data_IF_982248901211
#
_entry.id   IF_982248901211
#
_cell.length_a   1.000
_cell.length_b   1.000
_cell.length_c   1.000
_cell.angle_alpha   90.00
_cell.angle_beta   90.00
_cell.angle_gamma   90.00
#
_symmetry.space_group_name_H-M   'P 1'
#
loop_
_entity.id
_entity.type
_entity.pdbx_description
1 polymer ?
#
# COMPACT_ATOMS: atom_id res chain seq x y z
N UNK A 1 -11.04 14.76 13.92
CA UNK A 1 -10.28 14.89 12.87
C UNK A 1 -10.38 12.77 12.08
N UNK A 2 -11.72 12.77 11.31
CA UNK A 2 -12.13 11.42 10.99
C UNK A 2 -10.40 10.44 10.21
N UNK A 3 -10.79 9.28 10.68
CA UNK A 3 -9.14 8.35 10.25
C UNK A 3 -9.62 7.95 8.98
N UNK A 4 -9.19 7.95 7.95
CA UNK A 4 -9.47 7.56 6.47
C UNK A 4 -9.61 5.50 6.83
N UNK A 5 -10.50 5.39 6.32
CA UNK A 5 -10.67 3.84 5.96
C UNK A 5 -9.22 3.27 5.66
N UNK A 6 -9.10 2.47 5.96
CA UNK A 6 -7.46 2.01 5.38
C UNK A 6 -7.99 1.17 3.99
N UNK A 7 -7.09 1.13 3.25
CA UNK A 7 -7.71 0.47 1.53
C UNK A 7 -7.78 -1.25 1.87
N UNK A 8 -7.42 -1.63 3.43
CA UNK A 8 -7.35 -3.17 3.04
C UNK A 8 -8.97 -3.74 3.51
N UNK A 9 -9.82 -2.31 3.74
CA UNK A 9 -11.27 -2.67 4.91
C UNK A 9 -12.17 -2.60 3.94
N UNK A 10 -12.12 -2.74 2.88
CA UNK A 10 -12.74 -2.16 2.02
C UNK A 10 -12.84 -3.12 0.27
N UNK A 11 -14.20 -4.09 0.21
CA UNK A 11 -14.03 -4.88 -1.74
C UNK A 11 -15.26 -4.03 -2.04
N UNK A 12 -15.23 -4.84 -3.25
CA UNK A 12 -16.75 -4.77 -4.27
C UNK A 12 -16.88 -6.54 -4.39
N UNK A 13 -18.25 -6.54 -4.36
CA UNK A 13 -18.38 -8.02 -4.71
C UNK A 13 -19.42 -8.01 -5.49
N UNK A 14 -19.36 -8.94 -6.64
CA UNK A 14 -20.62 -9.02 -7.82
C UNK A 14 -21.77 -10.03 -7.27
N UNK A 15 -22.63 -9.30 -7.53
CA UNK A 15 -24.12 -10.61 -7.72
C UNK A 15 -23.58 -11.54 -8.26
N UNK A 16 -24.19 -12.71 -8.02
CA UNK A 16 -23.72 -13.78 -7.97
C UNK A 16 -24.82 -14.45 -9.69
N UNK A 17 -25.30 -13.43 -10.02
CA UNK A 17 -26.43 -14.14 -11.61
C UNK A 17 -25.16 -13.25 -13.09
N UNK A 18 -24.67 -14.14 -13.63
CA UNK A 18 -23.85 -13.68 -14.85
C UNK A 18 -24.27 -12.98 -16.06
N UNK A 19 -25.04 -11.86 -15.60
CA UNK A 19 -25.43 -10.80 -16.64
C UNK A 19 -25.21 -9.24 -15.66
N UNK A 20 -23.75 -8.93 -16.26
CA UNK A 20 -23.36 -7.39 -16.16
C UNK A 20 -23.87 -6.51 -14.64
N UNK A 21 -23.15 -6.71 -13.50
CA UNK A 21 -23.99 -7.16 -12.31
C UNK A 21 -24.09 -5.87 -11.39
N UNK A 22 -25.01 -5.78 -10.44
CA UNK A 22 -24.75 -4.74 -9.74
C UNK A 22 -23.90 -5.18 -8.49
N UNK A 23 -23.23 -3.98 -8.70
CA UNK A 23 -21.76 -4.37 -7.48
C UNK A 23 -22.28 -3.93 -6.10
N UNK A 24 -21.92 -4.69 -5.08
CA UNK A 24 -21.92 -4.27 -3.65
C UNK A 24 -20.58 -3.82 -3.37
N UNK A 25 -20.53 -2.86 -2.19
CA UNK A 25 -19.69 -2.32 -1.67
C UNK A 25 -19.40 -2.87 -0.16
N UNK A 26 -18.48 -4.07 0.21
CA UNK A 26 -18.30 -4.34 1.81
C UNK A 26 -17.53 -4.32 1.90
N UNK A 27 -17.49 -3.45 3.47
CA UNK A 27 -16.64 -2.80 4.38
C UNK A 27 -16.90 -2.97 5.78
N UNK A 28 -16.00 -3.02 6.57
CA UNK A 28 -16.08 -3.35 7.99
C UNK A 28 -15.22 -2.04 8.61
N UNK A 29 -16.46 -1.74 9.91
CA UNK A 29 -15.46 -0.83 11.19
C UNK A 29 -15.47 -2.02 12.51
N UNK A 30 -14.48 -1.51 13.06
CA UNK A 30 -13.50 -2.05 13.88
C UNK A 30 -13.85 -1.00 15.51
N UNK A 31 -13.34 -1.38 16.48
CA UNK A 31 -13.37 -0.79 17.54
C UNK A 31 -12.93 0.37 17.58
N UNK A 32 -11.55 0.77 16.87
CA UNK A 32 -10.42 1.25 15.93
C UNK A 32 -10.82 2.50 14.78
N UNK A 33 -12.32 1.97 15.09
CA UNK A 33 -12.84 2.63 13.28
C UNK A 33 -13.37 4.38 13.61
N UNK A 34 -13.61 5.10 12.59
CA UNK A 34 -13.38 6.04 12.54
C UNK A 34 -15.18 6.64 12.96
N UNK A 35 -15.42 5.79 13.83
CA UNK A 35 -16.96 6.74 14.33
C UNK A 35 -16.65 7.77 14.69
N UNK A 36 -18.12 8.65 14.51
CA UNK A 36 -18.08 10.05 15.39
C UNK A 36 -17.57 9.80 17.32
N UNK A 37 -16.90 10.47 17.26
CA UNK A 37 -15.90 10.29 19.21
C UNK A 37 -16.92 9.67 20.09
N UNK A 38 -16.64 7.90 20.46
CA UNK A 38 -16.82 7.30 21.55
C UNK A 38 -17.28 7.85 22.68
N UNK A 39 -18.50 8.20 23.12
CA UNK A 39 -18.98 8.59 23.63
C UNK A 39 -17.85 7.76 24.92
N UNK A 40 -17.48 8.34 25.94
CA UNK A 40 -16.61 7.60 26.84
C UNK A 40 -17.14 5.95 27.48
N UNK A 41 -16.77 5.44 27.38
CA UNK A 41 -17.11 3.77 27.33
C UNK A 41 -17.73 3.48 26.82
N UNK A 42 -17.69 3.84 25.33
CA UNK A 42 -18.40 2.98 24.20
C UNK A 42 -17.47 1.99 23.48
N UNK A 43 -17.50 1.52 23.60
CA UNK A 43 -16.44 0.29 23.09
C UNK A 43 -17.23 -0.19 21.98
N UNK A 44 -16.53 0.34 20.05
CA UNK A 44 -17.79 0.13 18.99
C UNK A 44 -17.23 -1.42 18.72
N UNK A 45 -18.29 -2.38 18.77
CA UNK A 45 -17.95 -3.72 18.15
C UNK A 45 -17.72 -3.76 16.88
N UNK A 46 -17.17 -4.35 16.22
CA UNK A 46 -17.08 -5.17 14.90
C UNK A 46 -18.32 -5.18 14.00
N UNK A 47 -18.28 -4.44 13.09
CA UNK A 47 -19.58 -4.86 12.05
C UNK A 47 -18.81 -5.02 10.68
N UNK A 48 -19.89 -5.54 9.84
CA UNK A 48 -19.42 -5.50 8.32
C UNK A 48 -20.45 -4.81 7.98
N UNK A 49 -20.55 -4.13 7.01
CA UNK A 49 -21.48 -2.68 5.96
C UNK A 49 -21.44 -3.80 4.88
N UNK A 50 -22.82 -3.93 3.93
CA UNK A 50 -23.01 -3.99 2.30
C UNK A 50 -23.52 -3.35 2.37
N UNK A 51 -23.70 -2.70 0.73
CA UNK A 51 -24.35 -2.05 0.54
C UNK A 51 -24.21 -1.72 -1.38
N UNK A 52 -25.54 -1.50 -1.78
CA UNK A 52 -25.35 -1.03 -3.33
C UNK A 52 -25.34 0.65 -3.77
N UNK A 53 -24.96 0.95 -2.33
CA UNK A 53 -25.02 2.59 -2.51
C UNK A 53 -26.19 3.17 -2.65
N UNK A 54 -28.02 2.33 -2.16
CA UNK A 54 -28.83 2.76 -2.30
C UNK A 54 -29.92 2.58 -1.03
N UNK A 55 -29.45 1.22 -0.28
CA UNK A 55 -29.88 0.80 1.15
C UNK A 55 -27.84 -0.28 1.69
N UNK A 56 -28.82 -0.13 2.82
CA UNK A 56 -27.23 -1.14 3.68
C UNK A 56 -27.54 -1.81 4.62
N UNK A 57 -27.21 -2.69 4.50
CA UNK A 57 -26.97 -3.31 5.41
C UNK A 57 -26.04 -3.95 6.34
N UNK A 58 -25.98 -4.61 7.62
CA UNK A 58 -25.16 -4.71 8.65
C UNK A 58 -25.21 -5.72 9.52
N UNK A 59 -24.58 -6.34 10.30
CA UNK A 59 -24.16 -7.40 11.36
C UNK A 59 -24.77 -7.22 11.89
N UNK A 60 -25.30 -5.83 12.81
CA UNK A 60 -25.36 -5.55 13.68
C UNK A 60 -25.35 -5.80 14.72
N UNK A 61 -24.00 -6.20 15.13
CA UNK A 61 -23.34 -7.03 16.31
C UNK A 61 -22.83 -5.82 17.92
N UNK A 62 -23.57 -6.34 19.02
CA UNK A 62 -22.63 -5.78 20.21
C UNK A 62 -21.78 -6.64 20.57
N UNK A 63 -21.27 -6.19 21.41
CA UNK A 63 -19.65 -7.33 21.88
C UNK A 63 -20.35 -8.65 22.06
N UNK A 64 -21.55 -8.96 22.83
CA UNK A 64 -21.68 -10.17 23.52
C UNK A 64 -22.29 -10.83 22.00
N UNK A 65 -22.52 -10.62 21.11
CA UNK A 65 -23.21 -10.96 19.64
C UNK A 65 -21.72 -11.62 19.38
N UNK A 66 -21.07 -10.85 18.91
CA UNK A 66 -20.04 -10.68 18.46
C UNK A 66 -18.95 -12.21 18.90
N UNK A 67 -18.67 -12.14 19.94
CA UNK A 67 -18.01 -13.23 20.78
C UNK A 67 -18.73 -14.35 20.76
N UNK A 68 -20.28 -14.14 21.10
CA UNK A 68 -20.96 -15.63 20.84
C UNK A 68 -20.42 -16.05 18.75
N UNK A 69 -20.48 -15.23 17.99
CA UNK A 69 -20.04 -15.40 16.86
C UNK A 69 -18.85 -16.46 16.89
N UNK A 70 -17.68 -15.77 17.38
CA UNK A 70 -16.45 -15.99 17.51
C UNK A 70 -16.29 -17.71 18.44
N UNK A 71 -17.27 -17.86 19.07
CA UNK A 71 -17.15 -19.29 19.94
C UNK A 71 -17.76 -20.11 18.52
N UNK A 72 -18.89 -19.89 17.99
CA UNK A 72 -19.59 -20.52 17.11
C UNK A 72 -18.72 -21.02 15.84
N UNK A 73 -18.01 -20.28 15.38
CA UNK A 73 -17.03 -20.58 14.36
C UNK A 73 -15.57 -20.94 15.26
N UNK A 74 -15.64 -21.61 16.25
CA UNK A 74 -14.54 -22.04 16.96
C UNK A 74 -13.05 -21.00 16.52
N UNK A 75 -13.68 -20.01 16.70
CA UNK A 75 -12.29 -18.66 16.83
C UNK A 75 -12.18 -18.73 17.95
N UNK A 76 -10.72 -17.87 18.44
CA UNK A 76 -10.43 -17.35 20.07
C UNK A 76 -11.14 -16.13 19.99
N UNK A 77 -11.37 -15.62 21.54
CA UNK A 77 -11.67 -14.46 21.58
C UNK A 77 -10.73 -13.08 21.35
N UNK A 78 -9.35 -13.13 21.28
CA UNK A 78 -8.57 -12.86 20.57
C UNK A 78 -8.39 -12.52 19.30
N UNK A 79 -9.04 -13.23 18.27
CA UNK A 79 -9.60 -13.06 16.83
C UNK A 79 -9.62 -12.01 16.76
N UNK A 80 -8.67 -11.39 15.49
CA UNK A 80 -9.20 -10.00 14.76
C UNK A 80 -9.94 -10.07 13.16
N UNK A 81 -11.24 -10.17 13.32
CA UNK A 81 -12.46 -10.06 11.85
C UNK A 81 -11.85 -9.42 11.03
N UNK A 82 -11.48 -8.17 11.62
CA UNK A 82 -11.00 -6.66 10.66
C UNK A 82 -9.55 -7.27 9.54
N UNK A 83 -8.52 -8.31 10.74
CA UNK A 83 -7.80 -8.75 9.49
C UNK A 83 -8.30 -9.93 9.09
N UNK A 84 -9.30 -10.82 9.26
CA UNK A 84 -10.19 -11.61 8.47
C UNK A 84 -10.60 -11.33 7.39
N UNK A 85 -11.64 -10.29 7.15
CA UNK A 85 -12.32 -9.11 6.11
C UNK A 85 -11.20 -8.37 5.03
N UNK A 86 -10.11 -8.30 5.82
CA UNK A 86 -8.80 -7.71 4.85
C UNK A 86 -8.51 -8.62 4.29
N UNK A 87 -7.91 -9.38 4.53
CA UNK A 87 -7.36 -10.83 4.11
C UNK A 87 -8.47 -11.46 2.65
N UNK A 88 -9.45 -11.62 2.86
CA UNK A 88 -10.05 -12.16 2.50
C UNK A 88 -10.28 -11.07 1.20
N UNK A 89 -10.78 -9.90 1.56
CA UNK A 89 -11.25 -8.77 0.49
C UNK A 89 -9.67 -8.60 -0.41
N UNK A 90 -8.52 -8.82 0.00
CA UNK A 90 -7.06 -8.97 -1.22
C UNK A 90 -7.01 -10.18 -1.92
N UNK A 91 -7.62 -11.27 -1.46
CA UNK A 91 -7.68 -12.74 -2.19
C UNK A 91 -8.98 -12.78 -2.95
N UNK A 92 -9.75 -11.55 -3.19
CA UNK A 92 -11.54 -11.90 -3.37
C UNK A 92 -12.19 -12.99 -3.37
N UNK A 93 -12.06 -13.58 -1.50
CA UNK A 93 -12.21 -14.41 -1.41
C UNK A 93 -14.00 -14.21 -0.68
N UNK A 94 -14.43 -13.27 -1.19
CA UNK A 94 -15.70 -12.50 -0.33
C UNK A 94 -17.05 -12.82 -1.10
N UNK A 95 -17.99 -13.66 -0.59
CA UNK A 95 -19.10 -13.83 -1.75
C UNK A 95 -20.41 -13.52 -0.73
N UNK A 96 -21.71 -13.17 -1.78
CA UNK A 96 -22.40 -12.55 -0.94
C UNK A 96 -23.43 -12.76 -1.62
N UNK A 97 -24.69 -13.85 -0.73
CA UNK A 97 -25.88 -14.07 -1.31
C UNK A 97 -26.91 -13.28 -0.97
N UNK A 98 -27.77 -12.75 -1.65
CA UNK A 98 -29.02 -11.78 -0.91
C UNK A 98 -30.16 -13.01 -0.95
N UNK A 99 -30.99 -13.00 0.34
CA UNK A 99 -32.24 -13.87 0.29
C UNK A 99 -32.77 -13.67 0.11
N UNK A 100 -33.32 -12.36 0.76
CA UNK A 100 -35.10 -11.42 0.64
C UNK A 100 -33.77 -10.04 0.73
N UNK A 101 -34.95 -9.45 0.27
CA UNK A 101 -35.49 -7.86 0.01
C UNK A 101 -34.90 -7.08 1.94
N UNK A 102 -34.52 -7.74 2.32
CA UNK A 102 -34.40 -7.11 3.94
C UNK A 102 -33.06 -7.61 4.71
N UNK A 103 -32.83 -9.13 4.05
CA UNK A 103 -31.73 -9.93 4.45
C UNK A 103 -30.67 -10.40 3.54
N UNK A 104 -29.03 -10.01 3.64
CA UNK A 104 -27.81 -10.96 2.84
C UNK A 104 -27.24 -11.40 4.15
N UNK A 105 -26.71 -12.59 2.94
CA UNK A 105 -25.70 -13.18 4.00
C UNK A 105 -24.29 -13.25 3.13
N UNK A 106 -23.48 -12.84 3.95
CA UNK A 106 -22.15 -12.85 3.22
C UNK A 106 -21.04 -14.18 4.11
N UNK A 107 -20.32 -14.22 3.09
CA UNK A 107 -19.62 -15.62 3.37
C UNK A 107 -17.96 -14.79 2.56
N UNK A 108 -17.10 -15.08 4.09
CA UNK A 108 -15.65 -15.00 3.59
C UNK A 108 -14.80 -16.20 3.80
N UNK A 109 -14.24 -16.58 3.05
CA UNK A 109 -13.11 -17.95 2.95
C UNK A 109 -11.97 -17.49 2.87
N UNK A 110 -11.30 -17.99 3.77
CA UNK A 110 -9.91 -17.96 3.84
C UNK A 110 -9.20 -19.69 4.19
N UNK A 111 -8.38 -19.90 3.39
CA UNK A 111 -7.60 -21.38 2.92
C UNK A 111 -8.80 -21.98 3.37
N UNK A 112 -8.87 -22.94 4.19
CA UNK A 112 -10.01 -24.35 4.39
C UNK A 112 -11.09 -23.84 5.44
N UNK A 113 -11.08 -22.40 6.39
CA UNK A 113 -12.13 -21.54 7.08
C UNK A 113 -12.69 -21.30 6.21
N UNK A 114 -14.04 -20.69 6.51
CA UNK A 114 -15.34 -19.66 6.34
C UNK A 114 -15.86 -19.62 7.37
N UNK A 115 -16.32 -18.15 7.40
CA UNK A 115 -16.84 -17.40 8.26
C UNK A 115 -18.27 -17.08 7.21
N UNK A 116 -19.03 -17.10 7.89
CA UNK A 116 -20.69 -16.74 7.37
C UNK A 116 -21.64 -15.68 8.11
N UNK A 117 -21.73 -14.61 7.85
CA UNK A 117 -22.20 -13.62 8.18
C UNK A 117 -23.95 -13.20 8.24
N UNK A 118 -24.75 -12.82 8.64
CA UNK A 118 -25.84 -12.47 8.67
C UNK A 118 -26.55 -10.98 9.03
N UNK A 119 -26.60 -10.47 7.84
CA UNK A 119 -26.84 -9.04 8.02
C UNK A 119 -28.16 -8.89 7.86
N UNK A 120 -28.64 -7.70 8.44
CA UNK A 120 -30.51 -7.17 8.66
C UNK A 120 -30.25 -5.63 7.21
N UNK A 121 -31.58 -5.27 7.50
CA UNK A 121 -31.24 -4.25 6.71
C UNK A 121 -31.02 -2.69 7.45
N UNK A 122 -30.49 -1.77 7.25
CA UNK A 122 -30.64 -0.67 8.35
C UNK A 122 -31.88 -0.10 7.94
N UNK A 123 -32.20 0.68 8.77
CA UNK A 123 -33.46 1.60 8.61
C UNK A 123 -33.12 2.61 8.01
N UNK A 124 -33.65 3.49 6.56
CA UNK A 124 -33.60 4.55 5.92
C UNK A 124 -32.85 5.83 6.59
N UNK A 125 -33.11 6.03 7.97
CA UNK A 125 -32.45 7.31 8.26
C UNK A 125 -31.41 7.04 9.18
N UNK A 126 -31.30 5.90 8.88
CA UNK A 126 -29.90 5.78 9.91
C UNK A 126 -28.93 5.22 9.16
N UNK A 127 -29.62 4.65 7.70
CA UNK A 127 -28.41 4.53 6.57
C UNK A 127 -28.02 5.98 5.70
N UNK A 128 -28.93 6.71 5.30
CA UNK A 128 -29.02 7.92 4.52
C UNK A 128 -27.62 8.52 4.89
N UNK A 129 -27.04 8.81 6.48
CA UNK A 129 -26.03 10.14 6.90
C UNK A 129 -24.72 9.34 6.76
N UNK A 130 -24.90 7.91 7.08
CA UNK A 130 -23.98 6.97 6.88
C UNK A 130 -23.11 6.61 5.11
N UNK A 131 -24.04 6.43 4.48
CA UNK A 131 -23.93 6.34 2.93
C UNK A 131 -23.57 7.10 2.39
N UNK A 132 -24.00 8.71 2.99
CA UNK A 132 -23.38 10.16 2.76
C UNK A 132 -21.79 10.25 2.95
N UNK A 133 -21.70 9.44 4.19
CA UNK A 133 -20.52 9.84 4.87
C UNK A 133 -19.27 9.08 4.08
N UNK A 134 -19.66 7.62 3.72
CA UNK A 134 -19.35 6.58 2.95
C UNK A 134 -18.62 7.20 2.04
N UNK A 135 -19.45 7.63 0.98
CA UNK A 135 -19.02 8.14 -0.15
C UNK A 135 -18.76 9.25 -0.07
N UNK A 136 -18.53 10.74 0.34
CA UNK A 136 -17.21 11.65 0.83
C UNK A 136 -16.30 10.97 1.08
N UNK A 137 -16.13 10.32 2.02
CA UNK A 137 -14.92 9.67 2.55
C UNK A 137 -14.01 8.98 1.68
N UNK A 138 -14.64 8.23 0.81
CA UNK A 138 -14.62 7.64 -0.26
C UNK A 138 -13.83 8.07 -1.80
N UNK A 139 -14.65 9.62 -2.30
CA UNK A 139 -14.24 10.60 -2.72
C UNK A 139 -12.89 10.81 -2.58
N UNK A 140 -12.55 11.15 -1.26
CA UNK A 140 -11.38 12.19 -0.44
C UNK A 140 -10.17 10.95 -0.85
N UNK A 141 -10.45 9.49 -0.12
CA UNK A 141 -9.45 9.04 -0.54
C UNK A 141 -8.82 8.52 -1.63
N UNK A 142 -9.90 8.26 -2.77
CA UNK A 142 -9.54 8.26 -4.05
C UNK A 142 -8.00 9.62 -4.78
N UNK A 143 -8.91 10.76 -4.48
CA UNK A 143 -8.19 11.66 -4.79
C UNK A 143 -6.83 12.21 -4.08
N UNK A 144 -6.75 11.72 -2.72
CA UNK A 144 -5.98 11.49 -1.96
C UNK A 144 -4.40 10.60 -2.50
N UNK A 145 -4.83 9.22 -3.04
CA UNK A 145 -4.12 8.18 -3.58
C UNK A 145 -3.84 8.25 -5.05
N UNK A 146 -4.71 9.11 -5.59
CA UNK A 146 -4.25 9.40 -7.12
C UNK A 146 -3.20 10.55 -6.60
N UNK A 147 -3.47 11.83 -5.79
CA UNK A 147 -2.31 12.52 -5.73
C UNK A 147 -0.68 11.38 -5.00
N UNK A 148 -0.72 10.93 -4.31
CA UNK A 148 0.33 10.08 -3.75
C UNK A 148 0.93 9.19 -4.86
N UNK A 149 -0.23 8.57 -5.95
CA UNK A 149 0.40 7.71 -6.96
C UNK A 149 1.05 8.82 -7.75
N UNK A 150 0.94 9.64 -8.22
CA UNK A 150 1.65 11.04 -8.68
C UNK A 150 2.69 11.11 -8.36
N UNK A 151 2.91 11.81 -6.78
CA UNK A 151 4.48 11.81 -6.66
C UNK A 151 5.22 10.68 -6.38
N UNK A 152 4.69 9.43 -6.44
CA UNK A 152 5.59 8.59 -6.54
C UNK A 152 6.12 8.77 -7.79
N UNK A 153 5.68 8.38 -8.80
CA UNK A 153 6.19 8.78 -10.05
C UNK A 153 6.75 9.94 -10.90
N UNK A 154 6.95 10.11 -10.34
CA UNK A 154 7.19 11.75 -10.67
C UNK A 154 8.99 11.64 -9.38
N UNK A 155 8.94 11.11 -8.79
CA UNK A 155 10.42 10.23 -7.87
C UNK A 155 10.59 9.29 -8.30
N UNK A 156 10.65 8.70 -9.40
CA UNK A 156 11.51 8.24 -10.07
C UNK A 156 12.57 8.98 -10.60
N UNK A 157 14.35 8.65 -10.35
CA UNK A 157 15.39 9.55 -10.62
C UNK A 157 15.86 8.57 -12.17
N UNK A 158 14.76 9.08 -12.95
CA UNK A 158 15.94 8.75 -14.10
C UNK A 158 17.15 9.95 -13.89
N UNK A 159 18.23 9.41 -14.20
CA UNK A 159 19.71 10.08 -14.00
C UNK A 159 19.94 10.98 -15.25
N UNK A 160 18.83 12.10 -15.03
CA UNK A 160 19.51 13.14 -16.22
C UNK A 160 20.80 13.61 -15.85
N UNK A 161 21.63 13.08 -16.52
CA UNK A 161 22.74 13.50 -16.96
C UNK A 161 22.51 15.43 -16.40
N UNK A 162 22.84 15.96 -15.85
CA UNK A 162 22.92 17.45 -16.23
C UNK A 162 24.04 17.89 -17.11
N UNK A 163 23.39 18.64 -17.76
CA UNK A 163 23.79 19.37 -19.04
C UNK A 163 25.49 20.00 -18.32
N UNK A 164 26.61 19.85 -17.83
CA UNK A 164 27.67 20.65 -17.35
C UNK A 164 27.85 21.38 -18.94
N UNK A 165 27.39 22.37 -18.25
CA UNK A 165 27.28 23.73 -19.13
C UNK A 165 29.01 24.02 -19.01
N UNK A 166 29.58 24.06 -20.35
CA UNK A 166 30.69 23.79 -20.79
C UNK A 166 30.90 25.57 -20.54
N UNK A 167 32.02 25.28 -19.58
CA UNK A 167 33.17 26.64 -19.18
C UNK A 167 34.20 26.15 -19.50
N UNK A 168 34.85 26.54 -20.67
CA UNK A 168 36.15 26.64 -21.22
C UNK A 168 36.94 27.10 -20.53
N UNK A 169 38.15 26.65 -19.65
CA UNK A 169 39.12 27.54 -18.75
C UNK A 169 40.47 27.17 -19.37
N UNK A 170 40.69 27.80 -20.30
CA UNK A 170 42.03 27.77 -20.84
C UNK A 170 43.04 27.82 -20.29
N UNK A 171 44.09 27.19 -20.40
CA UNK A 171 45.04 26.45 -19.89
C UNK A 171 46.02 27.64 -19.85
N UNK A 172 47.05 28.27 -19.34
CA UNK A 172 47.89 29.46 -18.88
C UNK A 172 48.27 28.94 -18.15
N UNK A 173 49.78 28.42 -18.22
CA UNK A 173 50.95 28.27 -17.33
C UNK A 173 51.33 29.71 -16.79
N UNK A 174 51.95 30.10 -15.63
CA UNK A 174 52.61 31.51 -15.92
C UNK A 174 53.61 30.64 -14.40
N UNK A 175 54.86 31.80 -14.57
CA UNK A 175 56.15 30.59 -13.79
C UNK A 175 56.08 31.00 -12.52
N UNK A 176 57.06 29.81 -11.72
CA UNK A 176 58.15 29.71 -10.83
C UNK A 176 57.74 31.68 -9.76
N UNK A 177 57.82 30.74 -8.52
CA UNK A 177 58.58 31.89 -7.53
C UNK A 177 58.65 31.05 -6.56
N UNK A 178 60.02 30.27 -6.09
CA UNK A 178 60.48 29.25 -5.27
C UNK A 178 60.50 29.24 -3.94
N UNK A 179 61.01 28.27 -2.96
CA UNK A 179 61.30 28.16 -1.67
C UNK A 179 60.16 27.30 -0.52
N UNK A 180 60.62 25.96 -0.55
CA UNK A 180 60.17 25.61 0.80
C UNK A 180 59.72 24.32 1.20
N UNK A 181 60.41 23.40 1.74
CA UNK A 181 60.01 22.07 2.69
C UNK A 181 59.17 21.00 2.02
N UNK A 182 59.19 19.81 2.42
CA UNK A 182 58.62 18.88 1.44
C UNK A 182 57.24 18.14 2.55
N UNK A 183 56.41 18.52 2.13
CA UNK A 183 55.01 17.66 3.07
C UNK A 183 54.90 16.80 1.57
N UNK A 184 53.42 15.86 2.73
CA UNK A 184 53.51 14.45 1.87
C UNK A 184 52.89 14.75 0.35
N UNK A 185 53.21 13.90 -0.78
CA UNK A 185 53.05 13.62 -1.89
C UNK A 185 51.62 13.30 -1.72
N UNK A 186 50.54 14.65 -2.50
CA UNK A 186 49.48 14.02 -2.88
C UNK A 186 49.94 13.28 -4.07
N UNK A 187 49.79 12.48 -3.94
CA UNK A 187 49.96 11.62 -5.74
C UNK A 187 49.46 11.83 -6.72
N UNK A 188 49.54 12.39 -8.17
CA UNK A 188 49.10 13.07 -8.89
C UNK A 188 48.61 11.25 -9.50
N UNK A 189 47.31 11.41 -9.74
CA UNK A 189 46.11 10.04 -9.76
C UNK A 189 46.66 9.92 -11.46
N UNK A 190 47.37 8.72 -11.78
CA UNK A 190 47.69 8.62 -13.38
C UNK A 190 46.58 7.85 -13.83
N UNK A 191 45.85 8.22 -15.17
CA UNK A 191 45.18 7.61 -15.58
C UNK A 191 45.34 6.46 -15.92
N UNK A 192 43.98 5.42 -15.55
CA UNK A 192 44.75 4.13 -15.72
C UNK A 192 44.84 2.99 -14.31
N UNK A 193 44.88 4.14 -12.79
CA UNK A 193 45.46 3.55 -11.70
C UNK A 193 43.83 2.94 -10.84
N UNK A 194 44.08 1.61 -10.20
CA UNK A 194 42.72 1.51 -10.10
C UNK A 194 42.14 2.15 -9.19
N UNK A 195 40.74 2.46 -8.55
CA UNK A 195 40.31 3.22 -7.60
C UNK A 195 40.45 1.83 -6.29
N UNK A 196 39.87 0.83 -6.35
CA UNK A 196 39.84 -0.11 -5.22
C UNK A 196 41.62 -0.57 -4.71
N UNK A 197 42.51 -0.83 -5.69
CA UNK A 197 43.45 -0.76 -4.68
C UNK A 197 44.85 0.15 -5.56
N UNK A 198 44.93 1.43 -4.67
CA UNK A 198 45.71 2.40 -5.14
C UNK A 198 47.22 1.88 -5.15
N UNK A 199 47.67 2.26 -6.26
CA UNK A 199 49.50 1.42 -5.98
C UNK A 199 49.81 0.21 -7.07
N UNK A 200 48.53 -0.15 -6.94
CA UNK A 200 48.98 -1.55 -7.34
C UNK A 200 49.01 -1.21 -9.21
N UNK A 201 50.43 -1.60 -9.56
CA UNK A 201 50.73 -1.44 -10.74
C UNK A 201 50.29 -2.59 -12.02
N UNK A 202 49.31 -1.78 -12.81
CA UNK A 202 49.03 -3.05 -13.91
C UNK A 202 49.91 -3.96 -14.46
N UNK A 203 49.22 -5.28 -14.78
CA UNK A 203 50.24 -6.62 -15.03
C UNK A 203 50.54 -5.90 -16.70
N UNK A 204 51.90 -5.77 -16.72
CA UNK A 204 52.11 -5.19 -18.62
C UNK A 204 51.59 -6.41 -19.38
N UNK A 205 50.51 -6.22 -20.47
CA UNK A 205 50.22 -7.14 -21.39
C UNK A 205 51.08 -7.66 -21.97
N UNK A 206 50.93 -9.15 -22.20
CA UNK A 206 51.49 -9.99 -23.02
C UNK A 206 52.16 -9.46 -24.35
N UNK A 207 53.72 -9.15 -24.33
CA UNK A 207 54.03 -9.13 -25.67
C UNK A 207 54.43 -10.23 -26.91
N UNK A 208 52.94 -10.17 -27.88
CA UNK A 208 52.72 -11.44 -28.92
C UNK A 208 54.30 -11.93 -29.32
N UNK A 209 54.23 -13.22 -29.55
CA UNK A 209 55.60 -13.73 -30.13
C UNK A 209 55.24 -13.46 -31.40
N UNK A 210 56.23 -13.13 -31.73
CA UNK A 210 56.45 -13.02 -33.50
C UNK A 210 56.68 -14.34 -34.22
N UNK A 211 55.79 -14.31 -35.04
CA UNK A 211 56.57 -16.17 -35.69
C UNK A 211 57.28 -15.22 -37.01
N UNK A 212 57.93 -15.67 -37.21
CA UNK A 212 58.98 -15.48 -38.57
C UNK A 212 58.28 -16.33 -39.55
N UNK A 213 57.86 -16.10 -40.78
CA UNK A 213 57.44 -16.78 -42.05
C UNK A 213 58.08 -17.90 -42.55
N UNK A 214 58.57 -19.09 -41.97
CA UNK A 214 59.66 -19.32 -43.02
C UNK A 214 58.87 -21.44 -43.60
#
# INVERSE_FOLDING_TARGET
MQRPVAPGSLCIVPAGSGQGPPCYVCYCEGPEGPGLDPEPGQTCAFNIYVTDALELWNTSFTPETLEKHKAQHGLDGAEDYSAWFRVACDQHAVSLTLKDDSSVHLTISREAETLTFNLSKVPSPDAAPRLQALMLRLAEQVCRLERQLAALKDETPSPRKKPQSGGQQLFLPDPDSGRGAPGPLIRKWMPGESIINPGFKSKKPASGVNFDDT
#
